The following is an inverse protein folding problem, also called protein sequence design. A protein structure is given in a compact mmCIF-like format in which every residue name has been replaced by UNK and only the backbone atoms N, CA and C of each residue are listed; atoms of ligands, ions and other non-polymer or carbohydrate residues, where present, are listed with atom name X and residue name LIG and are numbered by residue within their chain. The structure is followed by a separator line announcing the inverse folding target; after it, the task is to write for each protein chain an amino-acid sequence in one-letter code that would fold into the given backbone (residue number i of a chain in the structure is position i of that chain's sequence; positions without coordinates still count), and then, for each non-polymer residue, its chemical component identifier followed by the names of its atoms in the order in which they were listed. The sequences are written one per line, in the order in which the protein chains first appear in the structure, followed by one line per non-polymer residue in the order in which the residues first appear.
data_IF_542237489213
#
_entry.id   IF_542237489213
#
_cell.length_a   1.000
_cell.length_b   1.000
_cell.length_c   1.000
_cell.angle_alpha   90.00
_cell.angle_beta   90.00
_cell.angle_gamma   90.00
#
_symmetry.space_group_name_H-M   'P 1'
#
loop_
_entity.id
_entity.type
_entity.pdbx_description
1 polymer ?
#
# COMPACT_ATOMS: atom_id res chain seq x y z
N UNK A 1 -5.92 -17.31 10.48
CA UNK A 1 -5.44 -16.16 9.44
C UNK A 1 -5.86 -14.91 9.78
N UNK A 2 -5.31 -13.97 11.02
CA UNK A 2 -5.47 -13.01 11.03
C UNK A 2 -5.51 -11.95 9.99
N UNK A 3 -6.37 -10.98 9.99
CA UNK A 3 -6.99 -10.19 8.85
C UNK A 3 -7.37 -9.20 9.62
N UNK A 4 -6.93 -7.46 8.79
CA UNK A 4 -7.38 -5.99 9.12
C UNK A 4 -7.99 -5.44 8.15
N UNK A 5 -8.98 -5.08 7.60
CA UNK A 5 -8.75 -4.22 6.83
C UNK A 5 -7.91 -2.53 6.94
N UNK A 6 -7.50 -2.14 5.52
CA UNK A 6 -6.65 -1.14 5.49
C UNK A 6 -6.93 0.27 6.52
N UNK A 7 -8.56 0.45 6.19
CA UNK A 7 -9.39 1.37 7.21
C UNK A 7 -9.17 0.94 8.45
N UNK A 8 -9.58 -0.26 8.88
CA UNK A 8 -9.18 0.00 10.63
C UNK A 8 -7.81 -0.13 11.15
N UNK A 9 -6.63 -0.92 10.61
CA UNK A 9 -5.20 -0.70 10.53
C UNK A 9 -4.69 0.63 10.37
N UNK A 10 -5.28 1.09 9.86
CA UNK A 10 -5.10 3.13 9.80
C UNK A 10 -5.54 3.90 10.61
N UNK A 11 -6.92 3.89 11.19
CA UNK A 11 -7.94 4.10 12.59
C UNK A 11 -7.27 3.51 13.72
N UNK A 12 -6.60 2.20 13.86
CA UNK A 12 -6.21 1.57 14.97
C UNK A 12 -4.31 2.37 14.84
N UNK A 13 -3.94 2.70 14.21
CA UNK A 13 -2.73 3.45 14.21
C UNK A 13 -2.67 4.69 14.63
N UNK A 14 -3.72 5.68 13.50
CA UNK A 14 -3.60 6.86 13.79
C UNK A 14 -3.96 7.05 15.22
N UNK A 15 -5.00 6.37 16.14
CA UNK A 15 -5.56 6.13 17.81
C UNK A 15 -4.16 6.26 18.28
N UNK A 16 -2.96 5.49 18.06
CA UNK A 16 -1.72 5.05 18.99
C UNK A 16 -1.00 6.63 18.66
N UNK A 17 -0.92 6.83 17.13
CA UNK A 17 0.10 7.96 17.05
C UNK A 17 -0.43 9.05 17.89
N UNK A 18 -2.08 9.59 17.76
CA UNK A 18 -2.35 10.83 18.50
C UNK A 18 -2.31 10.41 20.15
N UNK A 19 -2.39 9.51 20.74
CA UNK A 19 -2.19 8.90 22.45
C UNK A 19 -0.58 9.45 22.37
N UNK A 20 0.29 9.18 21.86
CA UNK A 20 1.38 9.24 21.64
C UNK A 20 2.54 10.55 21.81
N UNK A 21 1.23 11.74 20.89
CA UNK A 21 1.33 12.56 20.67
C UNK A 21 1.76 13.67 19.49
N UNK A 22 2.27 12.26 18.42
CA UNK A 22 2.36 13.02 16.86
C UNK A 22 0.78 13.98 16.30
N UNK A 23 1.46 14.87 15.59
CA UNK A 23 1.18 15.47 15.01
C UNK A 23 -0.07 15.25 13.50
N UNK A 24 -0.51 15.35 13.44
CA UNK A 24 -1.38 14.56 11.71
C UNK A 24 -2.10 15.88 11.61
N UNK A 25 -1.90 15.93 10.63
CA UNK A 25 -2.24 17.03 9.13
C UNK A 25 -3.01 16.19 7.93
N UNK A 26 -4.20 16.49 7.63
CA UNK A 26 -4.88 15.98 6.91
C UNK A 26 -5.22 16.78 5.94
N UNK A 27 -4.92 16.50 4.63
CA UNK A 27 -5.58 17.13 3.39
C UNK A 27 -4.55 18.27 3.23
N UNK A 28 -3.46 17.68 3.40
CA UNK A 28 -2.09 18.56 2.65
C UNK A 28 -1.15 17.37 1.86
N UNK A 29 -0.76 17.94 0.75
CA UNK A 29 0.23 17.14 0.04
C UNK A 29 1.86 17.72 0.44
N UNK A 30 2.95 16.48 0.17
CA UNK A 30 3.74 17.17 -0.05
C UNK A 30 4.34 17.48 -1.29
N UNK A 31 5.01 18.96 -1.57
CA UNK A 31 5.34 19.66 -2.44
C UNK A 31 6.86 19.41 -2.99
N UNK A 32 7.70 19.60 -2.32
CA UNK A 32 9.06 19.58 -2.16
C UNK A 32 10.13 19.67 -0.68
N UNK A 33 11.50 20.03 -1.20
CA UNK A 33 12.08 19.80 0.07
C UNK A 33 13.43 20.05 -0.78
N UNK A 34 13.62 21.47 0.25
CA UNK A 34 14.91 22.43 -0.47
C UNK A 34 15.61 22.83 1.13
N UNK A 35 16.86 23.19 0.84
CA UNK A 35 17.67 23.96 1.38
C UNK A 35 17.48 25.33 1.13
N UNK A 36 16.97 26.10 2.13
CA UNK A 36 16.54 27.28 2.05
C UNK A 36 16.59 28.10 3.15
N UNK A 37 16.29 29.47 3.38
CA UNK A 37 16.22 29.85 5.00
C UNK A 37 15.06 30.88 4.74
N UNK A 38 14.69 30.62 6.19
CA UNK A 38 13.32 31.06 6.37
C UNK A 38 12.58 32.58 7.08
N UNK A 39 13.71 33.86 6.48
CA UNK A 39 13.73 34.62 6.40
C UNK A 39 15.23 35.34 6.36
N UNK A 40 15.18 37.00 5.85
CA UNK A 40 16.44 37.71 6.35
C UNK A 40 16.85 37.55 7.56
N UNK A 41 18.53 37.05 7.08
CA UNK A 41 19.15 37.19 8.39
C UNK A 41 18.99 35.74 9.11
N UNK A 42 18.32 34.78 8.94
CA UNK A 42 18.14 33.66 9.79
C UNK A 42 19.07 32.64 9.22
N UNK A 43 19.48 31.66 9.58
CA UNK A 43 19.92 30.04 9.44
C UNK A 43 19.37 29.77 8.24
N UNK A 44 20.33 29.22 7.08
CA UNK A 44 19.52 28.04 5.98
C UNK A 44 19.36 26.86 7.20
N UNK A 45 18.11 25.74 6.87
CA UNK A 45 18.06 25.07 7.43
C UNK A 45 16.95 23.99 6.00
N UNK A 46 17.08 22.44 6.24
CA UNK A 46 15.71 21.57 5.08
C UNK A 46 14.57 22.22 5.42
N UNK A 47 13.84 22.68 4.39
CA UNK A 47 12.68 23.15 4.46
C UNK A 47 11.43 22.27 3.82
N UNK A 48 10.65 21.46 4.17
CA UNK A 48 9.32 20.83 3.71
C UNK A 48 8.23 21.73 3.07
N UNK A 49 8.01 21.67 2.04
CA UNK A 49 7.13 23.02 1.41
C UNK A 49 5.61 21.67 1.16
N UNK A 50 4.69 22.62 1.59
CA UNK A 50 3.19 21.57 1.82
C UNK A 50 2.41 22.65 1.36
N UNK A 51 1.07 21.69 0.12
CA UNK A 51 0.47 22.83 -0.38
C UNK A 51 -1.67 21.78 0.23
N UNK A 52 -2.07 22.89 0.15
CA UNK A 52 -3.59 21.88 0.13
C UNK A 52 -3.77 21.12 -0.82
N UNK A 53 -4.29 19.98 -0.24
CA UNK A 53 -4.45 18.44 -1.19
C UNK A 53 -5.81 18.74 -2.22
N UNK A 54 -5.86 17.86 -3.11
CA UNK A 54 -7.30 18.21 -4.49
C UNK A 54 -8.35 17.59 -3.01
N UNK A 55 -8.19 17.01 -1.66
CA UNK A 55 -9.50 16.20 -0.99
C UNK A 55 -8.92 14.82 -1.19
N UNK A 56 -9.69 13.74 -0.32
CA UNK A 56 -9.10 12.57 -0.50
C UNK A 56 -9.35 11.78 -1.51
N UNK A 57 -8.25 11.18 -2.13
CA UNK A 57 -8.71 10.18 -2.62
C UNK A 57 -8.20 8.90 -1.85
N UNK A 58 -9.43 8.05 -2.34
CA UNK A 58 -9.55 6.47 -1.98
C UNK A 58 -8.15 5.70 -1.22
N UNK A 59 -7.50 5.19 -0.74
CA UNK A 59 -6.70 5.10 -0.29
C UNK A 59 -5.87 3.75 -1.22
N UNK A 60 -6.00 3.80 -2.00
CA UNK A 60 -5.68 2.30 -3.13
C UNK A 60 -4.98 2.69 -4.28
N UNK A 61 -3.43 2.97 -3.83
CA UNK A 61 -3.35 3.83 -4.69
C UNK A 61 -2.37 3.26 -6.35
N UNK A 62 -3.32 1.91 -6.44
CA UNK A 62 -2.75 1.84 -7.83
C UNK A 62 -3.89 1.08 -8.80
N UNK A 63 -5.47 2.23 -8.22
CA UNK A 63 -6.74 1.96 -8.75
C UNK A 63 -6.97 3.56 -8.85
N UNK A 64 -6.08 4.15 -9.73
CA UNK A 64 -6.84 5.73 -9.96
C UNK A 64 -8.38 5.68 -9.57
N UNK A 65 -8.63 6.64 -8.98
CA UNK A 65 -10.23 6.76 -9.03
C UNK A 65 -9.89 8.25 -8.72
N UNK A 66 -10.03 9.08 -9.99
CA UNK A 66 -10.44 10.73 -9.83
C UNK A 66 -12.13 10.56 -9.33
N UNK A 67 -12.08 10.16 -7.95
CA UNK A 67 -13.01 10.43 -7.14
C UNK A 67 -13.84 12.00 -7.04
N UNK A 68 -14.51 12.43 -7.98
CA UNK A 68 -15.32 13.43 -7.69
C UNK A 68 -16.03 13.83 -6.55
N UNK A 69 -15.33 13.72 -5.32
CA UNK A 69 -15.94 14.29 -4.03
C UNK A 69 -15.72 15.67 -4.16
N UNK A 70 -16.75 16.09 -4.18
CA UNK A 70 -16.84 18.00 -4.10
C UNK A 70 -15.79 18.15 -2.87
N UNK A 71 -15.19 18.83 -3.38
CA UNK A 71 -13.93 19.39 -2.78
C UNK A 71 -14.48 20.42 -1.07
N UNK A 72 -14.62 19.70 -0.29
CA UNK A 72 -14.96 20.14 1.03
C UNK A 72 -14.47 21.54 1.11
N UNK A 73 -15.29 22.95 1.15
CA UNK A 73 -15.59 24.13 1.28
C UNK A 73 -13.48 24.63 2.21
N UNK A 74 -13.16 23.37 2.94
CA UNK A 74 -12.14 23.81 3.69
C UNK A 74 -11.32 22.50 3.83
N UNK A 75 -9.88 22.72 3.73
CA UNK A 75 -9.36 21.17 4.14
C UNK A 75 -9.50 20.67 5.38
N UNK A 76 -9.43 19.07 6.01
CA UNK A 76 -9.63 18.58 7.23
C UNK A 76 -8.66 19.16 8.16
N UNK A 77 -7.49 19.73 7.73
CA UNK A 77 -6.57 20.72 8.27
C UNK A 77 -6.84 21.85 8.02
N UNK A 78 -7.22 22.94 7.80
CA UNK A 78 -7.48 24.31 7.75
C UNK A 78 -5.90 25.32 8.15
N UNK A 79 -5.86 25.07 9.26
CA UNK A 79 -4.28 25.65 9.53
C UNK A 79 -2.78 24.72 9.29
N UNK A 80 -2.81 23.76 8.62
CA UNK A 80 -1.68 23.34 8.49
C UNK A 80 -0.65 24.30 7.80
N UNK A 81 0.67 24.09 8.22
CA UNK A 81 1.29 25.56 8.04
C UNK A 81 1.67 25.28 6.54
N UNK A 82 2.48 26.51 5.73
CA UNK A 82 2.50 26.06 4.59
C UNK A 82 3.93 24.90 4.12
N UNK A 83 4.94 25.00 5.11
CA UNK A 83 6.22 24.78 5.68
C UNK A 83 6.63 24.33 6.83
N UNK A 84 7.68 23.19 7.15
CA UNK A 84 8.05 22.83 8.13
C UNK A 84 9.79 23.04 7.78
N UNK A 85 10.45 24.01 8.85
CA UNK A 85 11.73 24.27 8.50
C UNK A 85 12.60 23.57 9.85
N UNK A 86 13.84 23.64 9.72
CA UNK A 86 14.92 22.62 10.54
C UNK A 86 14.50 21.33 10.29
N UNK A 87 14.17 20.77 9.48
CA UNK A 87 14.20 18.93 9.04
C UNK A 87 15.25 18.29 9.31
N UNK A 88 15.84 17.79 10.18
CA UNK A 88 16.74 16.39 10.38
C UNK A 88 16.56 15.39 9.28
N UNK A 89 14.82 14.53 9.44
CA UNK A 89 14.54 13.53 9.44
C UNK A 89 13.48 13.28 8.44
N UNK A 90 13.35 12.84 6.82
CA UNK A 90 12.53 13.08 6.19
C UNK A 90 11.78 11.51 6.26
N UNK A 91 10.55 10.82 6.39
CA UNK A 91 10.48 9.68 5.85
C UNK A 91 8.74 9.65 4.81
N UNK A 92 9.60 9.16 3.87
CA UNK A 92 8.60 8.68 2.46
C UNK A 92 7.51 8.03 2.73
N UNK A 93 6.38 7.56 3.37
CA UNK A 93 5.35 6.11 3.40
C UNK A 93 3.75 6.91 2.48
N UNK A 94 4.34 7.58 1.63
CA UNK A 94 3.00 7.83 0.56
C UNK A 94 2.67 6.83 -0.25
N UNK A 95 3.20 5.31 -0.25
CA UNK A 95 3.04 4.45 -1.31
C UNK A 95 3.40 4.24 -2.40
N UNK A 96 3.19 4.27 -3.92
CA UNK A 96 3.71 3.90 -5.11
C UNK A 96 3.88 5.51 -5.50
N UNK A 97 5.42 5.76 -6.31
CA UNK A 97 5.91 6.72 -6.65
C UNK A 97 6.27 7.72 -5.88
N UNK A 98 6.45 7.48 -4.31
CA UNK A 98 6.46 8.69 -3.46
C UNK A 98 7.16 9.79 -4.24
N UNK A 99 6.72 11.28 -3.97
CA UNK A 99 7.44 12.37 -4.73
C UNK A 99 9.02 12.03 -3.60
N UNK A 100 8.86 12.24 -2.28
CA UNK A 100 9.50 12.35 -1.61
C UNK A 100 10.82 11.42 -1.76
N UNK A 101 11.25 9.93 -2.36
CA UNK A 101 12.07 9.55 -2.91
C UNK A 101 12.93 10.81 -4.10
N UNK A 102 11.99 10.71 -4.67
CA UNK A 102 12.48 11.04 -6.26
C UNK A 102 13.16 12.66 -5.88
N UNK A 103 12.64 13.14 -5.14
CA UNK A 103 13.34 14.87 -4.47
C UNK A 103 14.38 14.50 -3.82
N UNK A 104 14.76 13.33 -2.94
CA UNK A 104 16.09 12.87 -2.70
C UNK A 104 17.00 12.12 -3.38
N UNK A 105 16.88 12.06 -5.08
CA UNK A 105 17.46 11.92 -6.17
C UNK A 105 17.53 9.64 -5.39
N UNK A 106 16.89 9.43 -5.15
CA UNK A 106 16.60 7.96 -4.75
C UNK A 106 16.20 7.67 -6.14
N UNK A 107 17.00 6.19 -6.36
CA UNK A 107 16.71 5.81 -7.72
C UNK A 107 15.56 4.82 -7.49
N UNK A 108 14.57 4.46 -8.62
CA UNK A 108 13.83 3.73 -8.68
C UNK A 108 14.15 2.56 -9.55
N UNK A 109 14.23 0.72 -8.74
CA UNK A 109 14.37 -0.34 -9.84
C UNK A 109 13.16 -1.13 -10.12
N UNK A 110 12.98 -1.02 -11.49
CA UNK A 110 11.88 -2.18 -11.63
C UNK A 110 12.35 -3.24 -11.41
N UNK A 111 11.67 -4.43 -10.78
CA UNK A 111 12.40 -5.63 -10.61
C UNK A 111 12.19 -6.26 -11.85
N UNK A 112 13.31 -7.19 -11.62
CA UNK A 112 13.65 -7.97 -12.99
C UNK A 112 11.99 -8.87 -13.15
N UNK A 113 11.74 -8.88 -14.38
CA UNK A 113 10.00 -9.24 -14.59
C UNK A 113 9.86 -10.54 -14.27
N UNK A 114 9.80 -10.80 -12.89
CA UNK A 114 9.57 -11.71 -12.20
C UNK A 114 8.19 -12.41 -12.50
N UNK A 115 7.49 -12.21 -13.59
CA UNK A 115 6.73 -13.07 -13.98
C UNK A 115 6.60 -12.62 -15.69
N UNK A 116 6.79 -13.59 -16.69
CA UNK A 116 6.87 -13.26 -18.05
C UNK A 116 5.25 -13.36 -18.33
N UNK A 117 3.95 -13.53 -17.03
CA UNK A 117 2.54 -13.36 -17.71
C UNK A 117 2.18 -11.69 -16.87
N UNK A 118 0.96 -11.63 -17.79
CA UNK A 118 0.62 -10.37 -16.79
C UNK A 118 -0.41 -10.38 -15.77
N UNK A 119 0.03 -9.71 -14.74
CA UNK A 119 -0.96 -10.18 -13.57
C UNK A 119 -1.62 -9.12 -13.45
N UNK A 120 -3.20 -8.88 -13.59
CA UNK A 120 -3.91 -7.88 -13.55
C UNK A 120 -4.61 -8.36 -12.25
N UNK A 121 -4.97 -7.47 -11.16
CA UNK A 121 -5.81 -7.14 -9.96
C UNK A 121 -6.70 -6.98 -10.09
N UNK A 122 -8.10 -7.09 -9.45
CA UNK A 122 -9.11 -6.61 -9.24
C UNK A 122 -9.46 -6.49 -8.22
N UNK A 123 -9.92 -5.13 -7.38
CA UNK A 123 -10.64 -4.94 -6.31
C UNK A 123 -11.92 -4.62 -6.19
N UNK A 124 -13.04 -4.68 -5.16
CA UNK A 124 -14.71 -4.21 -5.10
C UNK A 124 -15.10 -4.23 -3.62
N UNK A 125 -15.44 -3.27 -3.07
CA UNK A 125 -16.12 -3.45 -1.79
C UNK A 125 -17.37 -3.14 -1.95
N UNK A 126 -17.90 -4.26 -1.36
CA UNK A 126 -19.49 -3.65 -0.84
C UNK A 126 -20.18 -3.06 0.02
N UNK A 127 -20.84 -2.60 -0.18
CA UNK A 127 -21.91 -1.94 1.27
C UNK A 127 -22.43 -2.85 2.54
N UNK A 128 -22.25 -2.88 3.63
CA UNK A 128 -22.11 -3.48 4.76
C UNK A 128 -23.50 -2.72 5.29
N UNK A 129 -24.12 -3.92 4.99
CA UNK A 129 -25.77 -3.41 5.82
C UNK A 129 -25.98 -4.01 7.50
N UNK A 130 -24.94 -4.49 8.24
CA UNK A 130 -24.69 -5.51 9.45
C UNK A 130 -25.82 -6.53 9.36
N UNK A 131 -26.57 -6.91 8.19
CA UNK A 131 -27.69 -7.97 9.17
C UNK A 131 -26.92 -9.27 9.92
N UNK A 132 -28.07 -9.93 9.70
CA UNK A 132 -27.73 -11.49 10.04
C UNK A 132 -27.17 -12.18 9.34
N UNK A 133 -27.03 -12.46 8.11
CA UNK A 133 -26.52 -12.93 6.97
C UNK A 133 -24.95 -12.76 6.62
N UNK A 134 -25.03 -11.43 6.61
CA UNK A 134 -23.72 -10.71 6.80
C UNK A 134 -22.94 -11.31 7.80
N UNK A 135 -23.53 -11.23 9.41
CA UNK A 135 -22.43 -11.26 10.29
C UNK A 135 -21.85 -12.90 10.32
N UNK A 136 -22.75 -14.04 9.65
CA UNK A 136 -22.38 -15.40 9.76
C UNK A 136 -21.31 -15.22 8.66
N UNK A 137 -20.80 -14.77 7.58
CA UNK A 137 -20.06 -14.65 6.87
C UNK A 137 -18.69 -14.51 7.27
N UNK A 138 -17.47 -15.47 6.75
CA UNK A 138 -16.69 -15.28 7.41
C UNK A 138 -15.31 -15.37 6.14
N UNK A 139 -14.44 -14.39 6.44
CA UNK A 139 -13.29 -14.00 5.83
C UNK A 139 -12.40 -15.14 5.14
N UNK A 140 -11.65 -14.99 4.13
CA UNK A 140 -10.97 -15.96 3.67
C UNK A 140 -9.88 -15.77 2.45
N UNK A 141 -8.85 -16.37 2.37
CA UNK A 141 -7.91 -16.06 1.09
C UNK A 141 -7.54 -17.57 0.63
N UNK A 142 -7.67 -17.53 -0.67
CA UNK A 142 -7.41 -18.70 -1.35
C UNK A 142 -6.44 -18.32 -2.68
N UNK A 143 -5.94 -19.28 -3.16
CA UNK A 143 -4.59 -19.14 -4.36
C UNK A 143 -5.09 -20.56 -4.80
N UNK A 144 -5.35 -20.65 -6.88
CA UNK A 144 -5.62 -21.38 -6.87
C UNK A 144 -4.54 -22.89 -6.80
N UNK A 145 -3.07 -22.63 -6.58
CA UNK A 145 -2.53 -23.21 -6.66
C UNK A 145 -2.64 -24.54 -5.20
N UNK A 146 -3.11 -24.53 -4.54
CA UNK A 146 -3.75 -25.23 -3.68
C UNK A 146 -5.30 -25.07 -3.62
N UNK A 147 -6.20 -24.86 -4.25
CA UNK A 147 -8.00 -25.30 -4.19
C UNK A 147 -8.10 -25.47 -6.29
N UNK A 148 -7.56 -26.17 -6.91
CA UNK A 148 -7.44 -25.79 -8.30
C UNK A 148 -9.10 -26.87 -8.88
N UNK A 149 -9.50 -27.51 -8.27
CA UNK A 149 -10.91 -27.93 -8.38
C UNK A 149 -12.15 -26.60 -8.11
N UNK A 150 -12.10 -26.08 -7.17
CA UNK A 150 -12.47 -24.67 -6.61
C UNK A 150 -12.58 -24.05 -7.88
N UNK A 151 -11.33 -23.43 -7.69
CA UNK A 151 -11.37 -22.74 -8.85
C UNK A 151 -11.71 -22.66 -10.11
N UNK A 152 -11.53 -24.16 -10.58
CA UNK A 152 -12.49 -24.43 -12.12
C UNK A 152 -13.81 -24.48 -11.82
N UNK A 153 -14.61 -24.87 -10.85
CA UNK A 153 -15.91 -24.43 -10.65
C UNK A 153 -16.57 -23.28 -10.54
N UNK A 154 -15.83 -22.61 -9.66
CA UNK A 154 -16.13 -20.88 -9.67
C UNK A 154 -15.84 -20.22 -11.64
N UNK A 155 -15.16 -20.95 -12.04
CA UNK A 155 -14.84 -20.12 -13.54
C UNK A 155 -16.14 -20.48 -14.11
N UNK A 156 -16.35 -22.17 -14.03
CA UNK A 156 -17.45 -22.67 -14.93
C UNK A 156 -18.51 -21.30 -14.52
N UNK A 157 -18.73 -21.37 -13.39
CA UNK A 157 -20.23 -20.38 -12.45
C UNK A 157 -20.33 -18.98 -13.20
N UNK A 158 -19.03 -18.50 -13.29
CA UNK A 158 -18.74 -16.94 -13.06
C UNK A 158 -18.57 -16.41 -13.95
N UNK A 159 -17.72 -17.28 -15.32
CA UNK A 159 -16.56 -17.05 -16.19
C UNK A 159 -15.67 -16.23 -15.85
N UNK A 160 -15.12 -16.48 -14.73
CA UNK A 160 -13.95 -15.94 -14.23
C UNK A 160 -12.88 -16.56 -13.80
N UNK A 161 -11.62 -16.52 -14.72
CA UNK A 161 -10.40 -17.99 -14.56
C UNK A 161 -9.31 -16.36 -13.45
N UNK A 162 -9.15 -16.95 -11.95
CA UNK A 162 -8.91 -15.99 -11.23
C UNK A 162 -7.47 -17.08 -10.71
N UNK A 163 -6.23 -16.64 -10.22
CA UNK A 163 -5.36 -16.71 -10.35
C UNK A 163 -4.94 -17.39 -8.72
N UNK A 164 -5.80 -15.94 -7.56
CA UNK A 164 -6.27 -15.65 -6.25
C UNK A 164 -7.49 -15.32 -6.14
N UNK A 165 -7.89 -15.27 -4.99
CA UNK A 165 -9.08 -14.44 -4.07
C UNK A 165 -9.27 -14.57 -2.82
N UNK A 166 -9.09 -13.11 -2.07
CA UNK A 166 -9.25 -12.56 -0.63
C UNK A 166 -10.33 -11.62 -0.63
N UNK A 167 -11.59 -12.26 0.54
CA UNK A 167 -12.49 -11.91 0.93
C UNK A 167 -12.41 -11.10 2.37
N UNK A 168 -12.31 -9.88 2.97
CA UNK A 168 -12.17 -9.61 4.27
C UNK A 168 -13.68 -8.75 4.88
N UNK A 169 -14.40 -9.61 5.16
CA UNK A 169 -15.28 -8.81 6.00
C UNK A 169 -14.67 -7.65 6.77
N UNK A 170 -14.88 -6.62 6.83
CA UNK A 170 -14.45 -5.43 7.79
C UNK A 170 -15.74 -4.88 8.78
N UNK A 171 -15.37 -3.82 9.20
CA UNK A 171 -16.67 -2.87 9.76
C UNK A 171 -17.26 -2.12 8.69
N UNK A 172 -16.43 -1.35 8.00
CA UNK A 172 -17.29 -0.79 6.44
C UNK A 172 -17.72 -1.47 5.36
N UNK A 173 -17.13 -2.10 4.53
CA UNK A 173 -17.17 -3.26 4.08
C UNK A 173 -16.90 -4.36 3.78
N UNK A 174 -17.98 -5.26 2.70
CA UNK A 174 -17.11 -6.61 2.10
C UNK A 174 -16.07 -6.12 0.99
N UNK A 175 -15.12 -6.61 1.41
CA UNK A 175 -13.63 -5.81 1.08
C UNK A 175 -13.21 -7.11 -0.20
N UNK A 176 -13.22 -7.50 -0.98
CA UNK A 176 -12.50 -8.41 -2.05
C UNK A 176 -11.42 -7.65 -3.09
N UNK A 177 -10.25 -8.81 -3.08
CA UNK A 177 -9.60 -8.88 -3.83
C UNK A 177 -8.90 -9.88 -4.73
N UNK A 178 -8.71 -9.98 -5.95
CA UNK A 178 -8.09 -11.23 -7.01
C UNK A 178 -8.00 -10.97 -8.09
N UNK A 179 -7.07 -11.98 -8.51
CA UNK A 179 -6.57 -11.74 -9.79
C UNK A 179 -6.60 -12.32 -10.64
N UNK A 180 -7.57 -11.65 -12.06
CA UNK A 180 -8.27 -12.43 -13.27
C UNK A 180 -7.07 -12.75 -14.06
N UNK A 181 -7.67 -13.65 -14.93
CA UNK A 181 -6.54 -14.14 -15.75
C UNK A 181 -6.54 -13.04 -16.75
N UNK A 182 -5.82 -12.47 -17.70
CA UNK A 182 -6.30 -11.01 -19.41
C UNK A 182 -6.92 -12.60 -19.95
N UNK A 183 -7.17 -13.53 -20.30
CA UNK A 183 -7.78 -14.38 -21.15
C UNK A 183 -9.40 -14.60 -20.69
N UNK A 184 -9.50 -14.14 -19.25
CA UNK A 184 -10.51 -14.12 -18.80
C UNK A 184 -11.85 -12.54 -18.52
N UNK A 185 -10.22 -11.62 -18.78
CA UNK A 185 -11.24 -10.45 -18.81
C UNK A 185 -11.57 -9.80 -20.16
N UNK A 186 -10.79 -11.03 -21.38
CA UNK A 186 -11.17 -10.26 -22.45
C UNK A 186 -12.31 -11.28 -23.36
N UNK A 187 -12.23 -12.75 -22.89
CA UNK A 187 -13.82 -13.21 -23.16
C UNK A 187 -15.05 -13.23 -22.29
N UNK A 188 -14.78 -12.76 -21.00
CA UNK A 188 -16.00 -11.76 -20.53
C UNK A 188 -16.36 -10.26 -21.00
N UNK A 189 -15.54 -9.71 -21.89
CA UNK A 189 -15.86 -8.69 -22.74
C UNK A 189 -15.28 -7.03 -21.99
N UNK A 190 -14.79 -7.59 -20.84
CA UNK A 190 -14.44 -6.60 -19.74
C UNK A 190 -13.48 -5.72 -20.33
N UNK A 191 -12.60 -6.28 -20.92
CA UNK A 191 -11.32 -5.91 -22.24
C UNK A 191 -11.49 -5.62 -23.72
N UNK A 192 -11.88 -4.48 -24.07
CA UNK A 192 -12.69 -4.05 -25.24
C UNK A 192 -11.46 -4.59 -26.05
N UNK A 193 -10.76 -4.12 -26.58
CA UNK A 193 -9.22 -4.96 -27.34
C UNK A 193 -8.18 -5.26 -26.71
N UNK A 194 -7.95 -6.16 -26.89
CA UNK A 194 -6.37 -7.31 -26.15
C UNK A 194 -5.32 -6.34 -26.61
N UNK A 195 -5.41 -5.92 -27.52
CA UNK A 195 -4.08 -5.28 -28.17
C UNK A 195 -3.80 -3.88 -28.08
N UNK A 196 -4.46 -3.45 -27.24
CA UNK A 196 -4.73 -1.63 -26.86
C UNK A 196 -3.50 -1.66 -25.58
N UNK A 197 -3.11 -0.14 -25.64
CA UNK A 197 -1.66 -0.25 -24.64
C UNK A 197 -1.70 1.05 -24.03
N UNK A 198 -1.91 1.06 -22.41
CA UNK A 198 -1.94 0.27 -22.02
C UNK A 198 -2.96 -0.36 -21.79
N UNK A 199 -3.02 -2.01 -21.29
CA UNK A 199 -4.34 -2.68 -21.51
C UNK A 199 -5.63 -2.67 -20.62
N UNK A 200 -5.16 -2.20 -19.28
CA UNK A 200 -6.14 -1.27 -18.60
C UNK A 200 -6.32 0.15 -19.20
N UNK A 201 -6.18 0.54 -19.91
CA UNK A 201 -6.62 2.36 -19.87
C UNK A 201 -8.46 2.28 -19.71
N UNK A 202 -8.58 3.30 -19.18
CA UNK A 202 -10.10 3.46 -18.97
C UNK A 202 -10.81 3.22 -20.16
N UNK A 203 -10.35 3.62 -21.34
CA UNK A 203 -11.14 3.84 -22.60
C UNK A 203 -11.39 2.36 -23.06
N UNK A 204 -10.50 1.48 -22.70
CA UNK A 204 -10.22 0.05 -23.05
C UNK A 204 -11.17 -1.15 -22.14
N UNK A 205 -11.43 -0.27 -20.97
CA UNK A 205 -12.73 -1.08 -19.72
C UNK A 205 -13.91 -0.81 -19.66
N UNK A 206 -14.79 -2.46 -19.96
CA UNK A 206 -16.31 -1.88 -20.15
C UNK A 206 -16.75 -2.21 -18.54
N UNK A 207 -16.78 -1.27 -17.79
CA UNK A 207 -17.10 -0.91 -16.41
C UNK A 207 -18.52 -1.91 -16.29
N UNK A 208 -19.40 -1.87 -17.38
CA UNK A 208 -20.76 -2.46 -16.81
C UNK A 208 -20.85 -4.04 -17.08
N UNK A 209 -19.68 -4.58 -17.86
CA UNK A 209 -19.29 -6.17 -18.13
C UNK A 209 -18.56 -6.09 -16.72
N UNK A 210 -17.85 -5.36 -15.96
CA UNK A 210 -16.94 -5.49 -14.75
C UNK A 210 -17.66 -5.95 -13.47
N UNK A 211 -18.98 -4.75 -13.56
CA UNK A 211 -19.87 -5.38 -12.30
C UNK A 211 -19.94 -6.71 -12.77
N UNK A 212 -20.62 -6.49 -14.17
CA UNK A 212 -21.57 -7.61 -13.65
C UNK A 212 -20.39 -9.26 -13.63
N UNK A 213 -19.16 -9.01 -13.96
CA UNK A 213 -18.49 -10.28 -13.75
C UNK A 213 -17.71 -10.52 -12.18
N UNK A 214 -18.19 -9.52 -11.32
CA UNK A 214 -17.88 -9.42 -10.15
C UNK A 214 -18.57 -9.54 -9.53
N UNK A 215 -19.65 -9.35 -9.64
CA UNK A 215 -21.10 -10.04 -9.51
C UNK A 215 -21.46 -11.89 -9.29
N UNK A 216 -20.95 -11.90 -10.19
CA UNK A 216 -21.20 -13.83 -10.60
C UNK A 216 -20.08 -13.79 -9.82
N UNK A 217 -18.92 -13.93 -9.44
CA UNK A 217 -17.29 -14.54 -8.86
C UNK A 217 -18.10 -14.46 -7.89
N UNK A 218 -18.53 -12.76 -6.98
CA UNK A 218 -19.56 -12.96 -5.50
C UNK A 218 -20.35 -14.14 -5.23
N UNK A 219 -20.99 -14.37 -6.25
CA UNK A 219 -22.21 -14.99 -6.27
C UNK A 219 -22.04 -16.88 -5.87
N UNK A 220 -20.38 -16.73 -5.91
CA UNK A 220 -19.79 -18.58 -5.74
C UNK A 220 -19.69 -18.90 -4.76
N UNK A 221 -20.72 -19.51 -4.21
CA UNK A 221 -19.47 -20.11 -2.64
C UNK A 221 -18.39 -20.67 -2.32
N UNK A 222 -17.61 -19.87 -2.10
CA UNK A 222 -15.85 -20.45 -2.03
C UNK A 222 -15.71 -21.23 -0.42
N UNK A 223 -16.85 -21.10 0.11
CA UNK A 223 -16.67 -21.99 1.79
C UNK A 223 -17.58 -22.57 1.64
N UNK A 224 -17.81 -24.00 1.78
CA UNK A 224 -18.43 -24.99 1.46
C UNK A 224 -19.39 -24.92 2.85
N UNK A 225 -20.58 -25.47 3.17
CA UNK A 225 -21.58 -24.68 4.18
C UNK A 225 -21.92 -23.48 4.47
N UNK A 226 -21.03 -22.63 3.99
CA UNK A 226 -21.73 -21.10 3.79
C UNK A 226 -22.28 -20.53 2.66
N UNK A 227 -22.95 -19.79 2.72
CA UNK A 227 -23.61 -19.17 1.69
C UNK A 227 -22.96 -17.85 0.81
N UNK A 228 -23.46 -18.21 -0.11
CA UNK A 228 -22.16 -17.26 -1.24
C UNK A 228 -22.39 -15.38 -0.71
N UNK A 229 -21.39 -14.61 -0.42
CA UNK A 229 -21.38 -13.21 -0.33
C UNK A 229 -22.24 -12.60 -0.70
N UNK A 230 -22.60 -12.64 -2.19
CA UNK A 230 -23.58 -11.69 -2.62
C UNK A 230 -24.79 -12.01 -2.71
N UNK A 231 -25.11 -13.27 -1.91
CA UNK A 231 -26.67 -13.68 -1.49
C UNK A 231 -27.08 -13.60 -0.19
N UNK A 232 -25.77 -13.28 1.01
CA UNK A 232 -26.26 -13.19 2.09
C UNK A 232 -26.68 -11.51 1.97
N UNK A 233 -25.86 -10.48 1.11
CA UNK A 233 -26.02 -9.11 0.66
C UNK A 233 -27.47 -8.79 0.36
N UNK A 234 -27.75 -9.75 -0.58
CA UNK A 234 -29.25 -9.58 -1.14
C UNK A 234 -30.04 -9.97 0.33
N UNK A 235 -29.78 -10.99 0.69
CA UNK A 235 -30.98 -11.85 2.00
C UNK A 235 -31.30 -10.03 3.41
N UNK A 236 -29.56 -9.65 3.29
CA UNK A 236 -29.91 -8.69 4.42
C UNK A 236 -30.17 -7.43 3.80
N UNK A 237 -30.56 -7.04 2.65
CA UNK A 237 -30.68 -5.78 1.63
C UNK A 237 -32.00 -6.11 1.12
N UNK A 238 -33.43 -7.20 1.78
CA UNK A 238 -34.46 -8.01 1.46
C UNK A 238 -34.76 -7.53 0.26
N UNK A 239 -34.13 -8.49 -0.89
CA UNK A 239 -33.92 -8.31 -2.09
C UNK A 239 -33.10 -7.31 -3.11
N UNK A 240 -32.98 -6.64 -2.72
CA UNK A 240 -32.16 -5.88 -3.09
C UNK A 240 -31.29 -6.17 -3.69
N UNK A 241 -30.31 -5.85 -5.08
CA UNK A 241 -29.06 -5.98 -5.19
C UNK A 241 -28.05 -5.07 -4.71
N UNK A 242 -26.15 -5.93 -4.18
CA UNK A 242 -25.58 -5.52 -3.41
C UNK A 242 -24.95 -3.96 -4.17
N UNK A 243 -25.13 -3.02 -3.42
CA UNK A 243 -24.27 -1.54 -3.89
C UNK A 243 -23.19 -1.72 -3.30
N UNK A 244 -22.11 -1.15 -3.99
CA UNK A 244 -20.69 -0.79 -3.70
C UNK A 244 -20.64 0.66 -2.72
N UNK A 245 -19.33 0.39 -1.50
CA UNK A 245 -19.43 1.54 -0.33
C UNK A 245 -18.17 2.41 -1.07
N UNK A 246 -17.74 1.96 -2.46
CA UNK A 246 -16.90 3.21 -3.20
C UNK A 246 -17.09 3.13 -4.61
N UNK A 247 -16.10 3.80 -5.66
CA UNK A 247 -16.80 3.88 -6.82
C UNK A 247 -16.60 2.69 -7.96
N UNK A 248 -16.95 1.48 -6.59
CA UNK A 248 -16.94 0.35 -7.77
C UNK A 248 -15.96 -0.37 -8.11
N UNK A 249 -15.59 -1.72 -8.89
CA UNK A 249 -14.82 -2.60 -9.33
C UNK A 249 -13.64 -1.98 -9.82
N UNK A 250 -12.19 -2.11 -9.33
CA UNK A 250 -11.11 -1.51 -10.40
C UNK A 250 -10.70 -2.52 -10.41
N UNK A 251 -9.48 -2.35 -11.78
CA UNK A 251 -8.74 -3.03 -11.88
C UNK A 251 -7.26 -2.22 -11.89
N UNK A 252 -5.97 -3.23 -11.80
CA UNK A 252 -4.53 -2.60 -11.84
C UNK A 252 -3.67 -3.80 -12.52
N UNK A 253 -2.75 -3.15 -12.87
CA UNK A 253 -1.75 -3.90 -13.38
C UNK A 253 -0.31 -4.19 -12.30
N UNK A 254 -0.23 -5.61 -11.99
CA UNK A 254 1.16 -6.14 -11.20
C UNK A 254 2.06 -6.39 -12.25
N UNK A 255 2.05 -6.53 -13.25
CA UNK A 255 3.02 -6.69 -14.13
C UNK A 255 4.54 -6.44 -13.56
N UNK A 256 4.59 -4.80 -13.20
CA UNK A 256 5.53 -3.79 -12.95
C UNK A 256 5.88 -3.87 -11.62
N UNK A 257 6.31 -4.64 -11.09
CA UNK A 257 6.42 -4.06 -9.57
C UNK A 257 8.18 -2.70 -10.12
N UNK A 258 7.67 -1.93 -9.19
CA UNK A 258 8.76 -1.16 -8.78
C UNK A 258 9.94 -1.09 -7.40
N UNK A 259 10.28 -0.93 -7.20
CA UNK A 259 10.98 -0.88 -5.79
C UNK A 259 12.26 0.26 -5.89
N UNK A 260 12.22 0.87 -4.74
CA UNK A 260 13.43 1.65 -4.60
C UNK A 260 14.62 1.30 -4.41
N UNK A 261 15.66 1.28 -5.43
CA UNK A 261 17.09 0.70 -5.00
C UNK A 261 18.30 0.87 -3.93
N UNK A 262 18.03 2.29 -3.22
CA UNK A 262 18.25 2.61 -1.92
C UNK A 262 16.76 3.20 -1.01
N UNK A 263 16.91 2.60 -0.04
CA UNK A 263 15.69 3.09 1.23
C UNK A 263 16.26 3.90 1.73
N UNK A 264 17.38 4.10 1.91
CA UNK A 264 17.45 5.09 2.97
C UNK A 264 19.17 6.28 2.77
N UNK A 265 18.85 7.22 2.52
CA UNK A 265 20.04 8.64 1.83
C UNK A 265 20.27 9.43 2.57
N UNK A 266 21.21 10.03 2.79
CA UNK A 266 21.68 11.17 3.12
C UNK A 266 21.99 12.52 2.30
N UNK A 267 20.97 13.50 2.22
CA UNK A 267 20.73 14.60 1.19
C UNK A 267 21.71 15.89 1.87
N UNK A 268 22.61 16.30 1.21
CA UNK A 268 23.73 17.43 1.91
C UNK A 268 23.05 18.91 1.25
N UNK A 269 23.45 19.61 2.05
CA UNK A 269 23.44 21.49 1.57
C UNK A 269 24.46 21.06 0.42
N UNK A 270 24.22 22.61 -0.32
CA UNK A 270 24.91 22.65 -1.95
C UNK A 270 26.38 23.26 -0.87
N UNK A 271 27.42 22.65 -1.25
CA UNK A 271 28.70 22.66 -0.92
C UNK A 271 28.75 24.25 -0.08
N UNK A 272 28.44 25.17 -1.56
CA UNK A 272 29.31 26.27 -0.88
C UNK A 272 27.67 27.46 -0.26
N UNK A 273 26.93 26.22 1.11
CA UNK A 273 25.83 26.74 1.72
C UNK A 273 26.44 26.04 3.11
N UNK A 274 27.48 25.30 3.35
CA UNK A 274 27.42 24.46 4.68
C UNK A 274 28.00 25.03 5.36
N UNK A 275 27.57 24.94 6.85
CA UNK A 275 28.05 25.55 8.06
C UNK A 275 29.68 24.27 8.20
N UNK A 276 30.72 25.08 8.11
CA UNK A 276 31.72 24.48 8.88
C UNK A 276 31.95 23.35 9.80
N UNK A 277 30.54 23.73 10.98
CA UNK A 277 30.71 23.03 12.15
C UNK A 277 29.33 22.22 12.59
N UNK A 278 28.21 22.69 11.32
CA UNK A 278 27.47 21.36 12.09
C UNK A 278 27.17 20.27 10.84
N UNK A 279 26.56 19.50 11.37
CA UNK A 279 25.65 18.29 10.80
C UNK A 279 24.47 18.14 9.84
N UNK A 280 24.39 19.87 8.73
CA UNK A 280 22.89 19.97 8.18
C UNK A 280 22.32 18.78 7.52
N UNK A 281 23.48 17.21 7.12
CA UNK A 281 22.88 16.67 6.78
C UNK A 281 21.28 16.09 6.38
N UNK A 282 20.37 15.96 5.88
CA UNK A 282 19.25 15.62 5.99
C UNK A 282 18.90 13.94 5.87
N UNK A 283 18.52 12.98 6.62
CA UNK A 283 18.52 11.96 6.23
C UNK A 283 17.03 11.15 5.73
N UNK A 284 16.73 11.07 4.97
CA UNK A 284 15.42 10.34 3.70
C UNK A 284 15.91 8.62 4.30
N UNK A 285 14.68 8.63 4.44
CA UNK A 285 14.04 6.98 4.56
C UNK A 285 13.00 6.39 3.58
N UNK A 286 12.71 5.34 2.84
CA UNK A 286 11.23 5.56 2.30
C UNK A 286 10.94 3.99 3.11
N UNK A 287 9.91 3.63 3.26
CA UNK A 287 9.21 2.75 4.33
C UNK A 287 7.62 2.50 3.39
N UNK A 288 6.92 1.14 4.14
CA UNK A 288 6.15 0.65 3.51
C UNK A 288 6.06 0.69 1.84
N UNK A 289 5.33 0.68 1.26
CA UNK A 289 4.89 0.46 -0.44
C UNK A 289 5.71 1.65 -1.11
N UNK A 290 6.39 2.48 -0.49
CA UNK A 290 7.29 3.37 -1.13
C UNK A 290 9.03 2.37 -1.10
N UNK A 291 8.81 1.94 -0.56
CA UNK A 291 10.31 1.16 -0.06
C UNK A 291 10.61 -0.02 -1.06
N UNK A 292 9.53 -1.41 -0.69
CA UNK A 292 9.12 -2.40 -1.35
C UNK A 292 7.68 -2.45 -2.28
N UNK A 293 6.99 -2.29 -2.79
CA UNK A 293 6.08 -2.82 -3.68
C UNK A 293 5.66 -3.98 -3.23
N UNK A 294 3.98 -4.01 -2.32
CA UNK A 294 4.05 -5.42 -2.15
C UNK A 294 3.60 -6.23 -3.61
N UNK A 295 3.41 -7.58 -3.35
CA UNK A 295 2.67 -8.15 -3.95
C UNK A 295 1.43 -9.10 -3.43
N UNK A 296 0.17 -8.25 -3.34
CA UNK A 296 -0.85 -8.73 -2.62
C UNK A 296 -1.42 -9.98 -1.92
N UNK A 297 -1.55 -10.92 -3.05
CA UNK A 297 -1.45 -12.16 -3.04
C UNK A 297 -0.58 -12.82 -2.30
N UNK A 298 0.63 -12.56 -1.80
CA UNK A 298 1.87 -13.11 -1.00
C UNK A 298 1.31 -12.45 0.12
N UNK A 299 0.60 -11.42 0.42
CA UNK A 299 -0.11 -11.16 2.08
C UNK A 299 1.28 -10.45 2.57
N UNK A 300 2.25 -10.18 1.89
CA UNK A 300 3.51 -9.96 2.65
C UNK A 300 3.92 -8.30 2.93
N UNK A 301 2.51 -7.18 2.43
CA UNK A 301 3.08 -5.82 2.77
C UNK A 301 3.12 -5.27 3.42
N UNK A 302 2.32 -5.50 5.17
CA UNK A 302 1.97 -5.23 6.41
C UNK A 302 3.48 -5.65 6.77
N UNK A 303 3.79 -6.89 7.02
CA UNK A 303 4.73 -7.49 7.67
C UNK A 303 6.62 -6.37 6.90
N UNK A 304 6.65 -6.68 5.68
CA UNK A 304 7.68 -5.92 5.08
C UNK A 304 7.51 -4.31 5.32
N UNK A 305 6.19 -3.74 5.50
CA UNK A 305 5.95 -2.17 5.51
C UNK A 305 6.59 -2.22 6.84
N UNK A 306 6.11 -3.09 8.53
CA UNK A 306 6.13 -2.93 9.70
C UNK A 306 7.74 -2.97 9.75
N UNK A 307 8.54 -3.94 9.08
CA UNK A 307 9.89 -3.98 9.29
C UNK A 307 10.46 -3.24 8.84
N UNK A 308 10.55 -2.80 7.38
CA UNK A 308 11.37 -1.38 7.09
C UNK A 308 11.12 -0.08 7.62
N UNK A 309 9.85 -0.26 8.48
CA UNK A 309 9.34 1.46 9.43
C UNK A 309 10.81 0.99 10.54
N UNK A 310 10.84 -0.20 10.80
CA UNK A 310 11.39 -0.57 12.57
C UNK A 310 13.42 -0.39 11.65
N UNK A 311 13.18 -0.93 10.92
CA UNK A 311 14.85 -0.48 10.24
C UNK A 311 14.94 0.86 9.95
N UNK A 312 14.16 1.35 9.14
CA UNK A 312 13.90 2.95 9.12
C UNK A 312 14.66 3.91 10.99
N UNK A 313 13.40 3.60 11.89
CA UNK A 313 13.75 4.25 13.22
C UNK A 313 14.84 3.59 13.33
N UNK A 314 15.36 2.61 13.62
CA UNK A 314 16.89 1.97 14.14
C UNK A 314 17.68 2.94 13.51
N UNK A 315 17.89 3.23 12.07
CA UNK A 315 19.10 3.72 11.51
C UNK A 315 18.86 5.18 11.87
N UNK A 316 17.28 6.30 11.71
CA UNK A 316 17.73 7.19 12.79
C UNK A 316 18.24 7.61 14.22
N UNK A 317 17.87 6.29 14.97
CA UNK A 317 18.35 6.00 16.13
C UNK A 317 19.94 6.12 16.96
N UNK A 318 20.61 5.44 15.77
CA UNK A 318 22.17 5.10 15.45
C UNK A 318 22.70 6.71 14.73
N UNK A 319 21.97 7.55 13.72
CA UNK A 319 22.34 8.55 13.35
C UNK A 319 22.39 9.84 14.59
N UNK A 320 21.24 9.67 15.40
CA UNK A 320 20.50 10.88 16.41
C UNK A 320 22.13 10.20 17.84
N UNK A 321 22.65 9.20 17.91
CA UNK A 321 23.63 8.57 18.89
C UNK A 321 25.43 8.77 18.06
N UNK A 322 25.48 9.53 17.41
CA UNK A 322 26.53 10.39 16.59
C UNK A 322 27.27 9.39 15.92
N UNK A 323 26.44 8.32 14.72
CA UNK A 323 27.07 7.40 14.17
C UNK A 323 27.15 7.65 12.95
N UNK A 324 28.30 7.59 11.97
CA UNK A 324 28.47 8.01 10.81
C UNK A 324 27.30 7.65 9.66
N UNK A 325 27.18 8.80 8.61
CA UNK A 325 26.15 8.81 7.83
C UNK A 325 26.72 7.21 7.02
N UNK A 326 28.11 7.08 6.67
CA UNK A 326 28.25 5.54 5.87
C UNK A 326 27.97 4.40 6.96
N UNK A 327 27.97 4.33 8.64
CA UNK A 327 27.85 3.28 9.19
C UNK A 327 26.19 3.36 9.31
N UNK A 328 25.55 4.15 9.12
CA UNK A 328 23.86 4.00 9.37
C UNK A 328 23.50 3.57 8.52
N UNK A 329 23.76 4.11 6.55
CA UNK A 329 23.62 3.67 5.60
C UNK A 329 24.10 1.93 5.26
N UNK A 330 25.07 1.60 5.83
CA UNK A 330 25.40 -0.09 5.98
C UNK A 330 24.62 -0.92 6.53
N UNK A 331 24.58 0.06 7.85
CA UNK A 331 23.52 -1.35 9.00
C UNK A 331 21.68 -1.01 8.37
N UNK A 332 21.31 -0.03 7.29
CA UNK A 332 20.23 -0.48 6.98
C UNK A 332 19.88 -0.89 6.08
N UNK A 333 21.18 -1.08 4.90
CA UNK A 333 21.29 -1.45 3.89
C UNK A 333 21.31 -3.38 4.33
N UNK A 334 22.08 -3.60 5.33
CA UNK A 334 22.01 -5.13 5.43
C UNK A 334 20.92 -5.75 6.14
N UNK A 335 19.73 -4.60 6.75
CA UNK A 335 18.55 -5.12 6.95
C UNK A 335 17.66 -5.24 5.93
N UNK A 336 17.71 -4.25 5.01
CA UNK A 336 17.17 -4.02 4.24
C UNK A 336 17.30 -5.59 2.83
N UNK A 337 18.52 -5.53 2.79
CA UNK A 337 18.69 -7.40 1.64
C UNK A 337 17.48 -8.36 2.63
N UNK A 338 17.60 -8.18 3.74
CA UNK A 338 17.15 -9.18 4.42
C UNK A 338 16.28 -9.24 4.17
N UNK A 339 15.28 -8.40 4.17
CA UNK A 339 13.92 -7.64 3.63
C UNK A 339 12.98 -8.17 2.53
N UNK A 340 14.25 -7.96 1.74
CA UNK A 340 14.12 -8.19 0.03
C UNK A 340 13.96 -9.71 0.05
N UNK A 341 14.37 -10.79 0.79
CA UNK A 341 14.22 -11.80 0.72
C UNK A 341 13.50 -12.52 1.20
N UNK A 342 12.60 -11.76 2.48
CA UNK A 342 11.48 -12.68 3.38
C UNK A 342 10.13 -12.79 2.15
N UNK A 343 10.19 -14.07 2.10
CA UNK A 343 8.46 -14.49 1.86
C UNK A 343 8.16 -16.16 2.33
N UNK A 344 6.86 -16.53 1.93
CA UNK A 344 6.62 -17.65 2.81
C UNK A 344 7.61 -18.61 3.37
N UNK A 345 8.16 -19.14 1.82
CA UNK A 345 9.47 -20.06 2.15
C UNK A 345 10.60 -19.54 3.10
N UNK A 346 10.87 -18.66 2.84
CA UNK A 346 12.15 -18.21 3.04
C UNK A 346 11.97 -17.32 4.51
N UNK A 347 11.15 -17.27 5.40
CA UNK A 347 10.18 -16.87 6.22
C UNK A 347 11.36 -17.20 7.64
N UNK A 348 11.26 -18.93 7.77
CA UNK A 348 12.08 -19.09 8.76
C UNK A 348 13.65 -19.47 9.05
N UNK A 349 14.20 -18.97 7.76
CA UNK A 349 15.84 -18.71 7.43
C UNK A 349 15.87 -17.32 7.73
N UNK A 350 15.13 -16.29 7.16
CA UNK A 350 15.11 -14.96 7.68
C UNK A 350 15.04 -14.19 8.88
N UNK A 351 13.71 -14.55 9.36
CA UNK A 351 12.83 -14.31 10.57
C UNK A 351 13.46 -15.17 11.81
N UNK A 352 13.73 -13.98 12.92
CA UNK A 352 14.38 -15.26 14.52
C UNK A 352 12.69 -15.67 14.78
N UNK A 353 12.79 -16.52 15.24
CA UNK A 353 11.50 -17.71 16.10
C UNK A 353 10.53 -17.03 16.93
N UNK A 354 11.37 -16.02 17.42
CA UNK A 354 10.65 -15.67 19.30
C UNK A 354 10.03 -13.81 18.51
N UNK A 355 8.87 -14.12 18.15
CA UNK A 355 8.87 -12.52 17.94
C UNK A 355 7.95 -11.69 18.65
N UNK A 356 7.77 -12.21 20.33
CA UNK A 356 8.01 -11.61 21.32
C UNK A 356 9.45 -10.61 21.49
N UNK A 357 10.60 -11.11 20.98
CA UNK A 357 11.54 -10.50 21.79
C UNK A 357 11.95 -9.47 20.27
N UNK A 358 10.95 -8.92 19.61
CA UNK A 358 11.11 -8.08 18.49
C UNK A 358 11.61 -7.05 18.99
N UNK A 359 12.17 -6.02 18.66
CA UNK A 359 12.88 -4.83 19.29
C UNK A 359 13.30 -3.99 17.95
N UNK A 360 13.41 -2.29 18.04
CA UNK A 360 13.94 -1.74 17.00
C UNK A 360 15.36 -1.99 16.07
N UNK A 361 16.11 -2.60 16.98
CA UNK A 361 17.19 -3.41 16.56
C UNK A 361 17.05 -4.90 15.55
N UNK A 362 17.73 -4.24 14.43
CA UNK A 362 17.67 -5.61 13.35
C UNK A 362 17.90 -7.43 13.62
N UNK A 363 18.97 -7.57 14.51
CA UNK A 363 19.27 -8.45 14.65
C UNK A 363 18.36 -9.24 15.71
N UNK A 364 17.39 -8.51 16.21
CA UNK A 364 16.14 -9.08 17.24
C UNK A 364 15.02 -9.97 16.39
N UNK A 365 15.22 -9.35 15.19
CA UNK A 365 14.44 -9.60 13.93
C UNK A 365 14.80 -10.76 12.90
N UNK A 366 15.65 -10.41 12.23
CA UNK A 366 16.29 -10.80 11.61
C UNK A 366 17.43 -11.88 12.15
N UNK A 367 17.88 -13.37 11.36
CA UNK A 367 19.00 -13.89 11.41
C UNK A 367 19.96 -13.48 11.00
N UNK A 368 21.47 -13.95 11.74
CA UNK A 368 22.44 -13.98 11.15
C UNK A 368 22.81 -14.64 10.28
N UNK A 369 23.16 -14.51 8.75
CA UNK A 369 23.78 -15.59 7.96
C UNK A 369 24.55 -16.65 8.40
#
# INVERSE_FOLDING_TARGET
LLHISINDLQVLLLKVALLLGVEVLLGVDYVATDWSSSGPGQSRSWTVSLQPGPGMSDAEGRAEVETGFSRASAPPSPRAPRAFHDVSVLMGASGFGSPVGRDAGMSEKEGDHLRKESAIGLICNFTRRRGPNEAMLRSFSMARQFYARLFQQAARASGANLENIVYTKSHRSHYFVMTPTRESLVASGVVINRNYQPLLARENVDFEKLDVLVREVVAFPFIEGQQAVHAALVADGHGEAPTYADGGPRLFDFSQMKRSADGLTFVRPPPDQRSPNSDDDLLVALVGDSLVEPFWPEGLGIIRGFLGVLDACFAVSQWAVGQSNSAVLAGFDEAYVRLKTLNAATRACVLQSDERRFALAPWTRYRAS
#
